data_IF_076519334821
#
_entry.id   IF_076519334821
#
_cell.length_a   1.000
_cell.length_b   1.000
_cell.length_c   1.000
_cell.angle_alpha   90.00
_cell.angle_beta   90.00
_cell.angle_gamma   90.00
#
_symmetry.space_group_name_H-M   'P 1'
#
loop_
_entity.id
_entity.type
_entity.pdbx_description
1 polymer ?
#
# COMPACT_ATOMS: atom_id res chain seq x y z
N UNK A 1 12.30 -14.35 10.40
CA UNK A 1 11.62 -13.94 11.49
C UNK A 1 10.66 -12.95 11.05
N UNK A 2 9.32 -12.69 11.73
CA UNK A 2 8.04 -12.63 11.13
C UNK A 2 8.63 -10.74 10.95
N UNK A 3 7.88 -10.36 10.49
CA UNK A 3 7.97 -8.87 9.93
C UNK A 3 7.26 -7.93 11.30
N UNK A 4 7.97 -7.53 12.03
CA UNK A 4 8.34 -6.20 12.85
C UNK A 4 8.08 -4.54 13.21
N UNK A 5 7.82 -4.42 11.46
CA UNK A 5 7.51 -3.11 11.16
C UNK A 5 6.33 -2.85 11.12
N UNK A 6 6.05 -1.70 10.97
CA UNK A 6 4.69 -1.04 10.93
C UNK A 6 4.52 -0.27 10.02
N UNK A 7 3.47 0.23 9.11
CA UNK A 7 3.23 0.44 7.93
C UNK A 7 1.93 1.80 7.54
N UNK A 8 2.58 3.15 6.90
CA UNK A 8 1.15 4.19 6.78
C UNK A 8 1.01 3.78 5.36
N UNK A 9 -0.01 3.68 5.21
CA UNK A 9 -1.10 3.40 3.97
C UNK A 9 -1.40 5.07 3.79
N UNK A 10 -1.24 5.54 2.69
CA UNK A 10 -2.25 6.76 2.85
C UNK A 10 -2.74 6.95 1.43
N UNK A 11 -4.13 7.61 1.24
CA UNK A 11 -4.79 7.74 0.19
C UNK A 11 -5.11 9.28 0.15
N UNK A 12 -4.19 10.22 -0.82
CA UNK A 12 -4.12 11.03 -1.01
C UNK A 12 -5.50 11.56 -2.10
N UNK A 13 -6.13 13.05 -1.37
CA UNK A 13 -7.42 13.35 -2.67
C UNK A 13 -6.19 14.55 -3.30
N UNK A 14 -5.91 14.49 -4.71
CA UNK A 14 -5.21 15.25 -5.46
C UNK A 14 -5.91 16.45 -5.78
N UNK A 15 -5.56 17.51 -6.65
CA UNK A 15 -6.15 18.65 -7.01
C UNK A 15 -5.85 18.61 -8.45
N UNK A 16 -6.94 18.62 -9.43
CA UNK A 16 -6.33 18.36 -10.62
C UNK A 16 -5.39 17.19 -11.34
N UNK A 17 -4.46 18.20 -12.02
CA UNK A 17 -3.20 17.21 -12.38
C UNK A 17 -2.14 17.21 -11.73
N UNK A 18 -1.94 17.82 -10.27
CA UNK A 18 -1.25 18.11 -9.52
C UNK A 18 -0.27 16.82 -9.16
N UNK A 19 -0.81 16.10 -9.76
CA UNK A 19 -0.18 14.07 -8.86
C UNK A 19 1.16 13.66 -9.29
N UNK A 20 1.77 14.01 -10.10
CA UNK A 20 2.91 13.60 -10.85
C UNK A 20 4.10 15.05 -9.84
N UNK A 21 3.45 15.99 -9.64
CA UNK A 21 4.25 17.18 -8.48
C UNK A 21 4.06 17.11 -7.34
N UNK A 22 2.59 16.46 -6.83
CA UNK A 22 2.91 15.76 -5.57
C UNK A 22 4.05 14.25 -5.50
N UNK A 23 3.59 12.92 -6.24
CA UNK A 23 4.45 12.25 -6.11
C UNK A 23 5.58 12.68 -6.02
N UNK A 24 6.43 13.60 -6.65
CA UNK A 24 8.30 14.02 -7.26
C UNK A 24 8.16 14.69 -5.85
N UNK A 25 7.49 15.39 -5.01
CA UNK A 25 7.85 16.07 -3.56
C UNK A 25 7.77 15.09 -2.61
N UNK A 26 6.87 14.11 -2.37
CA UNK A 26 7.08 13.11 -1.45
C UNK A 26 8.45 11.96 -1.74
N UNK A 27 8.70 11.58 -2.80
CA UNK A 27 10.06 11.00 -3.27
C UNK A 27 11.20 11.60 -2.76
N UNK A 28 10.97 13.01 -2.77
CA UNK A 28 12.04 13.81 -2.74
C UNK A 28 12.27 13.64 -1.34
N UNK A 29 11.31 14.25 -0.60
CA UNK A 29 11.70 13.94 0.80
C UNK A 29 11.73 12.43 1.41
N UNK A 30 11.82 11.88 1.11
CA UNK A 30 11.65 10.37 1.33
C UNK A 30 13.51 10.24 1.13
N UNK A 31 13.69 10.74 -0.01
CA UNK A 31 15.20 10.62 0.06
C UNK A 31 16.29 11.57 0.48
N UNK A 32 15.92 12.45 1.42
CA UNK A 32 16.76 13.17 2.12
C UNK A 32 16.72 12.90 3.41
N UNK A 33 15.34 12.24 3.70
CA UNK A 33 15.36 11.56 5.47
C UNK A 33 16.04 10.50 5.53
N UNK A 34 16.88 10.61 6.87
CA UNK A 34 17.43 9.63 7.43
C UNK A 34 17.02 8.52 8.36
N UNK A 35 15.25 9.55 8.68
CA UNK A 35 14.53 9.48 9.94
C UNK A 35 13.31 9.37 9.66
N UNK A 36 12.46 8.77 9.93
CA UNK A 36 11.02 8.83 9.32
C UNK A 36 10.85 8.05 8.01
N UNK A 37 10.30 6.96 8.21
CA UNK A 37 9.86 5.97 7.62
C UNK A 37 10.47 5.60 6.19
N UNK A 38 10.75 4.65 5.80
CA UNK A 38 10.90 4.01 4.45
C UNK A 38 10.27 4.29 3.48
N UNK A 39 10.20 4.92 2.27
CA UNK A 39 9.28 4.60 1.32
C UNK A 39 9.44 3.38 0.46
N UNK A 40 8.12 2.54 0.94
CA UNK A 40 7.62 1.47 0.12
C UNK A 40 7.09 1.72 -1.70
N UNK A 41 6.49 2.67 -1.46
CA UNK A 41 6.38 3.11 -3.12
C UNK A 41 5.38 4.19 -2.84
N UNK A 42 5.20 4.81 -4.08
CA UNK A 42 3.85 5.65 -4.49
C UNK A 42 3.22 5.46 -5.82
N UNK A 43 1.88 5.16 -5.93
CA UNK A 43 1.10 4.88 -7.07
C UNK A 43 0.08 6.13 -7.35
N UNK A 44 -0.38 5.97 -8.49
CA UNK A 44 -1.01 6.84 -9.32
C UNK A 44 -2.65 5.77 -8.95
N UNK A 45 -3.70 6.19 -8.25
CA UNK A 45 -5.22 5.25 -9.06
C UNK A 45 -5.32 5.47 -10.08
N UNK A 46 -6.11 4.34 -10.43
CA UNK A 46 -7.04 4.31 -12.06
C UNK A 46 -8.07 5.25 -11.74
N UNK A 47 -9.15 6.35 -12.00
CA UNK A 47 -10.25 6.65 -12.20
C UNK A 47 -11.04 6.06 -12.50
N UNK A 48 -11.17 4.84 -12.98
CA UNK A 48 -11.82 3.76 -13.64
C UNK A 48 -12.40 2.69 -12.75
N UNK A 49 -11.73 2.81 -11.27
CA UNK A 49 -11.79 1.48 -10.32
C UNK A 49 -12.11 2.10 -8.97
N UNK A 50 -12.13 3.52 -9.20
CA UNK A 50 -12.27 3.93 -7.96
C UNK A 50 -12.71 5.31 -7.89
N UNK A 51 -12.20 6.59 -6.72
CA UNK A 51 -12.07 7.86 -6.63
C UNK A 51 -10.95 8.48 -7.47
N UNK A 52 -11.46 9.58 -8.26
CA UNK A 52 -10.47 10.51 -8.89
C UNK A 52 -10.32 11.72 -8.69
N UNK A 53 -8.77 12.68 -8.60
CA UNK A 53 -7.80 11.96 -8.60
C UNK A 53 -7.73 11.38 -7.15
N UNK A 54 -6.78 10.48 -7.22
CA UNK A 54 -6.41 9.95 -5.94
C UNK A 54 -4.69 9.40 -6.28
N UNK A 55 -3.57 9.72 -5.46
CA UNK A 55 -2.39 8.35 -5.33
C UNK A 55 -2.48 7.99 -3.64
N UNK A 56 -1.53 6.82 -3.99
CA UNK A 56 -1.75 6.27 -3.03
C UNK A 56 -0.31 6.33 -2.15
N UNK A 57 0.30 6.14 -0.89
CA UNK A 57 1.72 5.79 -0.90
C UNK A 57 1.53 4.70 0.29
N UNK A 58 2.89 4.06 0.48
CA UNK A 58 3.20 3.10 1.55
C UNK A 58 4.56 3.33 2.04
N UNK A 59 4.57 3.46 3.61
CA UNK A 59 6.06 4.02 3.81
C UNK A 59 5.56 2.68 5.24
N UNK A 60 7.31 2.31 5.41
CA UNK A 60 7.73 1.18 6.45
C UNK A 60 8.60 1.83 7.37
N UNK A 61 8.00 1.92 8.68
CA UNK A 61 8.69 1.92 9.72
C UNK A 61 9.16 1.21 10.69
N UNK A 62 10.20 1.76 11.26
CA UNK A 62 10.73 0.54 12.27
C UNK A 62 9.61 0.31 13.68
N UNK A 63 8.61 -0.43 13.84
CA UNK A 63 7.67 0.02 14.19
C UNK A 63 7.07 0.84 15.38
N UNK A 64 6.37 0.67 16.66
CA UNK A 64 5.55 1.32 17.17
C UNK A 64 6.86 3.01 17.58
N UNK A 65 7.71 2.62 18.05
CA UNK A 65 8.49 3.49 18.38
C UNK A 65 8.82 4.65 17.40
N UNK A 66 9.47 4.03 15.82
CA UNK A 66 9.26 5.36 15.23
C UNK A 66 8.33 6.08 15.10
N UNK A 67 7.24 5.52 15.02
CA UNK A 67 6.03 6.10 14.94
C UNK A 67 5.58 7.46 15.87
N UNK A 68 6.04 6.71 17.25
CA UNK A 68 6.14 7.85 18.41
C UNK A 68 6.99 9.12 17.90
N UNK A 69 8.52 9.24 17.39
CA UNK A 69 9.41 9.82 17.34
C UNK A 69 8.50 10.90 16.41
N UNK A 70 7.88 10.06 14.81
CA UNK A 70 7.17 11.26 14.02
C UNK A 70 6.21 11.90 14.31
N UNK A 71 5.41 11.54 15.77
CA UNK A 71 4.45 12.37 16.01
C UNK A 71 4.69 13.27 17.22
N UNK A 72 5.91 13.01 17.71
CA UNK A 72 6.50 13.87 18.42
C UNK A 72 6.81 14.95 18.05
N UNK A 73 7.86 14.92 16.63
CA UNK A 73 8.14 15.75 16.07
C UNK A 73 7.40 16.50 15.18
N UNK A 74 6.08 16.30 14.74
CA UNK A 74 4.84 16.31 13.92
C UNK A 74 4.21 17.74 14.65
N UNK A 75 3.57 17.03 16.31
CA UNK A 75 2.71 17.76 17.23
C UNK A 75 3.34 18.29 18.38
N UNK A 76 4.51 18.08 18.87
CA UNK A 76 4.89 18.02 20.58
C UNK A 76 5.43 19.69 20.53
N UNK A 77 6.08 20.29 19.19
CA UNK A 77 6.46 21.43 19.70
C UNK A 77 5.13 23.05 19.56
N UNK A 78 5.68 23.91 20.05
CA UNK A 78 4.99 24.95 19.68
C UNK A 78 4.53 25.11 18.23
N UNK A 79 5.56 25.04 16.97
CA UNK A 79 5.33 25.20 15.86
C UNK A 79 6.25 23.98 15.47
N UNK A 80 6.12 22.92 13.98
CA UNK A 80 6.33 22.01 13.98
C UNK A 80 7.73 22.61 13.01
N UNK A 81 8.94 21.90 13.02
CA UNK A 81 10.09 21.74 12.22
C UNK A 81 10.34 22.75 11.06
N UNK A 82 10.98 23.86 10.86
CA UNK A 82 10.76 24.49 9.46
C UNK A 82 10.82 23.08 7.95
N UNK A 83 11.91 23.12 7.67
CA UNK A 83 11.65 22.06 6.96
C UNK A 83 10.26 20.98 6.64
N UNK A 84 10.00 20.51 7.86
CA UNK A 84 8.59 19.87 8.06
C UNK A 84 7.24 20.41 7.72
N UNK A 85 7.36 21.98 8.16
CA UNK A 85 6.11 22.45 7.66
C UNK A 85 6.38 23.16 6.25
N UNK A 86 7.71 23.32 5.90
CA UNK A 86 7.73 24.16 4.04
C UNK A 86 7.60 22.56 3.20
N UNK A 87 8.01 21.63 3.80
CA UNK A 87 7.62 20.08 3.05
C UNK A 87 5.53 20.33 2.87
N UNK A 88 4.95 20.28 4.23
CA UNK A 88 3.41 20.50 4.19
C UNK A 88 3.01 21.39 3.50
N UNK A 89 3.71 22.85 3.47
CA UNK A 89 3.07 23.98 3.14
C UNK A 89 3.03 23.61 1.73
N UNK A 90 4.13 22.86 1.20
CA UNK A 90 4.45 23.23 0.05
C UNK A 90 3.12 21.90 -1.16
N UNK A 91 2.91 21.03 -0.42
CA UNK A 91 2.00 19.56 -0.80
C UNK A 91 0.77 20.42 -0.73
N UNK A 92 0.28 20.97 0.27
CA UNK A 92 -1.09 21.82 0.29
C UNK A 92 -1.45 22.42 -1.19
N UNK A 93 -0.53 22.78 -2.24
CA UNK A 93 -0.74 23.13 -3.26
C UNK A 93 -1.67 21.86 -4.50
N UNK A 94 -1.48 20.74 -4.13
CA UNK A 94 -1.81 19.29 -5.14
C UNK A 94 -2.55 18.78 -4.35
N UNK A 95 -3.15 18.62 -3.13
CA UNK A 95 -4.17 17.74 -2.14
C UNK A 95 -4.62 18.81 -1.34
N UNK A 96 -6.39 17.95 -1.39
CA UNK A 96 -7.01 18.66 -0.73
C UNK A 96 -7.30 18.17 1.03
N UNK A 97 -6.57 17.25 0.59
CA UNK A 97 -6.78 16.25 1.91
C UNK A 97 -6.15 14.90 2.04
N UNK A 98 -6.68 13.71 2.76
CA UNK A 98 -6.02 12.35 2.44
C UNK A 98 -7.01 11.65 3.74
N UNK A 99 -6.63 10.29 3.64
CA UNK A 99 -7.17 9.05 4.87
C UNK A 99 -5.56 8.44 5.14
N UNK A 100 -5.72 8.25 6.07
CA UNK A 100 -3.97 7.63 6.35
C UNK A 100 -4.42 6.41 7.23
N UNK A 101 -3.98 5.16 7.13
CA UNK A 101 -4.37 3.77 8.05
C UNK A 101 -2.56 3.91 8.82
N UNK A 102 -2.71 3.20 10.28
CA UNK A 102 -1.52 2.75 10.44
C UNK A 102 -1.57 1.52 10.65
N UNK A 103 -0.90 0.40 10.31
CA UNK A 103 -1.04 -1.05 9.63
C UNK A 103 0.17 -1.65 10.23
N UNK A 104 -0.42 -3.06 10.54
CA UNK A 104 0.27 -3.85 10.93
C UNK A 104 0.42 -5.06 10.12
N UNK A 105 1.62 -5.17 9.76
CA UNK A 105 1.94 -6.54 8.80
C UNK A 105 1.77 -8.10 9.62
N UNK A 106 1.12 -8.71 8.69
CA UNK A 106 0.55 -10.59 8.45
C UNK A 106 2.21 -10.71 8.61
N UNK A 107 2.04 -12.06 9.51
CA UNK A 107 3.47 -12.95 9.41
C UNK A 107 4.32 -12.92 8.26
N UNK A 108 3.60 -13.21 7.03
CA UNK A 108 4.35 -13.71 5.97
C UNK A 108 4.10 -12.24 4.79
N UNK A 109 4.08 -11.22 5.63
CA UNK A 109 3.83 -9.55 5.01
C UNK A 109 5.65 -9.13 4.63
N UNK A 110 6.07 -9.55 3.13
CA UNK A 110 7.18 -8.93 3.12
C UNK A 110 7.65 -7.36 3.21
N UNK A 111 8.61 -7.74 3.90
CA UNK A 111 9.81 -5.94 4.21
C UNK A 111 10.07 -5.43 2.86
N UNK A 112 10.14 -3.74 2.96
CA UNK A 112 10.50 -3.32 2.01
C UNK A 112 11.68 -4.00 1.22
N UNK A 113 12.80 -4.31 2.04
CA UNK A 113 14.64 -4.99 1.84
C UNK A 113 13.76 -6.18 1.12
N UNK A 114 12.70 -7.36 1.27
CA UNK A 114 12.86 -8.70 0.47
C UNK A 114 12.06 -8.07 -0.58
N UNK A 115 11.33 -6.70 -0.52
CA UNK A 115 10.82 -6.37 -1.96
C UNK A 115 11.56 -6.26 -3.44
N UNK A 116 12.36 -5.56 -2.78
CA UNK A 116 14.05 -5.02 -3.33
C UNK A 116 14.66 -6.54 -3.61
N UNK A 117 15.22 -7.42 -2.93
CA UNK A 117 15.83 -8.73 -3.22
C UNK A 117 15.68 -9.20 -3.80
N UNK A 118 14.26 -9.66 -3.41
CA UNK A 118 13.32 -10.58 -4.29
C UNK A 118 13.11 -10.21 -5.79
N UNK A 119 13.17 -9.31 -6.32
CA UNK A 119 13.14 -8.15 -7.96
C UNK A 119 11.43 -8.35 -7.73
N UNK A 120 10.40 -7.83 -6.76
CA UNK A 120 9.26 -7.70 -7.17
C UNK A 120 9.14 -6.82 -7.75
N UNK A 121 8.75 -7.11 -9.25
CA UNK A 121 8.24 -5.86 -9.98
C UNK A 121 7.03 -6.22 -10.99
N UNK A 122 6.01 -4.87 -11.01
CA UNK A 122 5.23 -4.86 -11.71
C UNK A 122 4.29 -3.58 -12.62
N UNK A 123 3.80 -3.96 -13.38
CA UNK A 123 2.85 -2.56 -14.28
C UNK A 123 1.94 -2.30 -13.84
N UNK A 124 1.11 -3.16 -12.96
CA UNK A 124 0.48 -3.00 -12.40
C UNK A 124 0.49 -3.23 -10.48
N UNK A 125 -0.59 -2.97 -9.56
CA UNK A 125 -0.94 -3.36 -8.46
C UNK A 125 -2.35 -3.29 -8.08
N UNK A 126 -2.80 -4.45 -7.66
CA UNK A 126 -4.20 -4.56 -7.29
C UNK A 126 -4.18 -4.07 -5.45
N UNK A 127 -4.66 -3.09 -5.41
CA UNK A 127 -5.09 -2.96 -3.96
C UNK A 127 -6.43 -3.34 -3.75
N UNK A 128 -6.57 -4.34 -2.47
CA UNK A 128 -7.76 -4.74 -1.98
C UNK A 128 -8.15 -3.75 -1.02
N UNK A 129 -8.79 -3.21 -0.17
CA UNK A 129 -9.35 -2.62 1.11
C UNK A 129 -10.51 -3.68 1.09
N UNK A 130 -10.79 -4.86 2.12
CA UNK A 130 -11.46 -5.98 2.85
C UNK A 130 -12.14 -5.16 3.96
N UNK A 131 -12.96 -5.21 4.27
CA UNK A 131 -14.44 -4.68 5.21
C UNK A 131 -14.67 -6.20 5.58
N UNK A 132 -14.28 -6.19 6.65
CA UNK A 132 -14.51 -7.50 7.42
C UNK A 132 -15.34 -7.59 8.83
N UNK A 133 -15.54 -8.42 9.25
CA UNK A 133 -16.46 -8.44 10.51
C UNK A 133 -15.66 -8.67 11.64
N UNK A 134 -15.94 -7.83 12.69
CA UNK A 134 -14.95 -7.06 13.64
C UNK A 134 -14.43 -8.05 14.68
N UNK A 135 -13.22 -8.06 14.73
CA UNK A 135 -12.11 -9.00 15.61
C UNK A 135 -11.84 -10.16 15.11
N UNK A 136 -11.80 -10.14 13.09
CA UNK A 136 -11.57 -10.92 12.36
C UNK A 136 -10.33 -10.89 11.88
N UNK A 137 -9.38 -9.82 11.64
CA UNK A 137 -8.64 -9.43 10.43
C UNK A 137 -7.55 -10.64 10.36
N UNK A 138 -7.74 -11.27 12.01
CA UNK A 138 -6.08 -12.04 11.66
C UNK A 138 -6.31 -13.36 10.97
N UNK A 139 -7.95 -13.63 11.44
CA UNK A 139 -8.34 -15.28 10.42
C UNK A 139 -8.41 -15.31 9.29
N UNK A 140 -8.90 -14.10 8.71
CA UNK A 140 -8.96 -13.27 7.17
C UNK A 140 -7.17 -13.54 6.37
N UNK A 141 -6.32 -13.00 6.73
CA UNK A 141 -5.24 -12.33 6.79
C UNK A 141 -4.49 -14.13 6.76
N UNK A 142 -4.89 -15.01 7.85
CA UNK A 142 -3.87 -16.37 8.14
C UNK A 142 -4.96 -17.24 6.25
N UNK A 143 -6.37 -16.95 6.01
CA UNK A 143 -7.03 -17.48 4.81
C UNK A 143 -6.78 -16.78 3.88
N UNK A 144 -6.30 -15.63 3.46
CA UNK A 144 -5.40 -15.01 2.40
C UNK A 144 -3.94 -15.76 2.58
N UNK A 145 -3.39 -16.29 3.17
CA UNK A 145 -2.13 -17.24 3.57
C UNK A 145 -2.15 -18.23 2.62
N UNK A 146 -3.06 -19.48 3.25
CA UNK A 146 -2.99 -20.10 2.82
C UNK A 146 -4.19 -20.59 1.91
N UNK A 147 -4.78 -19.94 1.51
CA UNK A 147 -5.91 -19.90 0.32
C UNK A 147 -5.54 -19.51 -0.69
N UNK A 148 -5.76 -18.21 -0.43
CA UNK A 148 -5.38 -17.43 -1.76
C UNK A 148 -4.21 -17.01 -2.05
N UNK A 149 -2.76 -16.90 -1.44
CA UNK A 149 -1.62 -16.31 -1.54
C UNK A 149 -1.09 -17.60 -2.61
N UNK A 150 -1.04 -18.91 -2.18
CA UNK A 150 -0.94 -19.54 -3.33
C UNK A 150 -1.55 -19.56 -4.75
N UNK A 151 -2.90 -19.08 -4.97
CA UNK A 151 -3.65 -19.23 -6.03
C UNK A 151 -3.40 -17.97 -6.83
N UNK A 152 -3.09 -16.55 -6.10
CA UNK A 152 -2.42 -15.77 -6.73
C UNK A 152 -1.49 -15.54 -7.27
N UNK A 153 -0.72 -15.62 -6.57
CA UNK A 153 1.06 -16.72 -7.54
C UNK A 153 0.75 -17.73 -8.48
N UNK A 154 -0.42 -18.60 -8.44
CA UNK A 154 -0.33 -19.32 -9.86
C UNK A 154 -0.54 -18.67 -10.60
N UNK A 155 -1.36 -17.48 -10.52
CA UNK A 155 -1.98 -16.56 -11.16
C UNK A 155 -0.97 -15.26 -11.90
N UNK A 156 0.00 -15.43 -11.07
CA UNK A 156 1.33 -14.62 -11.89
C UNK A 156 1.64 -13.61 -10.93
N UNK A 157 0.45 -13.04 -10.08
CA UNK A 157 0.55 -11.59 -8.75
C UNK A 157 1.87 -12.34 -7.80
N UNK A 158 2.07 -11.05 -7.57
CA UNK A 158 2.95 -10.95 -6.51
C UNK A 158 2.65 -10.51 -5.19
N UNK A 159 2.98 -10.90 -3.91
CA UNK A 159 2.61 -10.17 -2.91
C UNK A 159 3.43 -9.04 -2.79
N UNK A 160 2.61 -7.30 -2.54
CA UNK A 160 3.32 -6.20 -2.31
C UNK A 160 3.22 -6.13 -0.32
N UNK A 161 1.93 -6.45 -0.03
CA UNK A 161 2.08 -6.59 1.28
C UNK A 161 0.35 -7.58 1.61
N UNK A 162 0.46 -7.93 2.94
CA UNK A 162 -0.58 -7.94 3.67
C UNK A 162 -0.82 -7.50 5.25
N UNK A 163 -2.05 -6.95 5.18
CA UNK A 163 -2.08 -5.92 6.48
C UNK A 163 -3.18 -5.79 7.52
N UNK A 164 -3.26 -5.99 8.38
CA UNK A 164 -4.64 -5.47 9.38
C UNK A 164 -4.05 -4.29 9.65
N UNK A 165 -5.52 -2.88 9.79
CA UNK A 165 -5.45 -2.00 10.38
C UNK A 165 -4.80 -1.75 12.23
N UNK A 166 -4.45 -0.74 12.53
CA UNK A 166 -4.39 -0.64 14.01
C UNK A 166 -5.55 0.00 14.88
N UNK A 167 -5.71 1.04 13.93
CA UNK A 167 -6.98 1.80 14.50
C UNK A 167 -8.54 1.22 14.35
N UNK A 168 -9.01 -0.03 13.88
CA UNK A 168 -10.08 -0.45 13.23
C UNK A 168 -9.72 -2.23 13.61
N UNK A 169 -10.51 -2.80 13.97
CA UNK A 169 -10.77 -4.17 14.09
C UNK A 169 -11.15 -4.79 12.68
N UNK A 170 -11.81 -3.62 11.66
CA UNK A 170 -12.90 -4.46 11.00
C UNK A 170 -12.26 -3.76 8.96
N UNK A 171 -10.83 -3.94 8.93
CA UNK A 171 -10.15 -3.62 8.01
C UNK A 171 -9.44 -4.08 7.61
N UNK A 172 -8.50 -4.47 6.34
CA UNK A 172 -7.58 -5.53 5.72
C UNK A 172 -7.08 -4.80 4.95
N UNK A 173 -5.92 -4.56 4.52
CA UNK A 173 -5.59 -4.18 3.06
C UNK A 173 -4.36 -4.68 2.35
N UNK A 174 -4.39 -5.16 1.29
CA UNK A 174 -3.93 -6.25 0.49
C UNK A 174 -3.54 -5.28 -0.54
N UNK A 175 -1.88 -5.60 -1.36
CA UNK A 175 -1.27 -5.46 -2.33
C UNK A 175 -0.60 -5.98 -3.23
N UNK A 176 -1.08 -6.29 -4.41
CA UNK A 176 -0.56 -7.12 -5.17
C UNK A 176 0.10 -6.87 -6.38
N UNK A 177 1.37 -7.07 -6.38
CA UNK A 177 2.04 -6.77 -7.72
C UNK A 177 1.45 -7.42 -8.77
N UNK A 178 1.37 -7.08 -10.16
CA UNK A 178 0.71 -7.33 -11.66
C UNK A 178 1.85 -7.18 -11.94
N UNK A 179 1.72 -8.28 -13.46
CA UNK A 179 3.46 -8.19 -14.25
C UNK A 179 3.04 -7.04 -15.28
N UNK A 180 2.03 -7.22 -16.03
CA UNK A 180 1.30 -6.47 -17.12
C UNK A 180 -0.05 -6.13 -17.15
N UNK A 181 -0.54 -4.80 -17.70
CA UNK A 181 -1.68 -4.63 -17.39
C UNK A 181 -2.83 -5.58 -18.46
N UNK A 182 -1.91 -6.77 -19.14
CA UNK A 182 -2.97 -7.83 -20.11
C UNK A 182 -2.76 -8.86 -18.85
N UNK A 183 -1.87 -9.26 -18.27
CA UNK A 183 -2.18 -9.93 -17.03
C UNK A 183 -3.05 -9.71 -15.85
N UNK A 184 -3.32 -8.14 -15.56
CA UNK A 184 -4.44 -7.80 -14.77
C UNK A 184 -5.60 -7.86 -15.12
N UNK A 185 -5.90 -7.51 -16.34
CA UNK A 185 -7.14 -7.91 -17.54
C UNK A 185 -7.75 -9.50 -17.29
N UNK A 186 -6.31 -10.61 -17.60
CA UNK A 186 -7.03 -11.05 -17.47
C UNK A 186 -7.34 -12.17 -16.39
N UNK A 187 -6.37 -11.78 -15.32
CA UNK A 187 -6.98 -12.04 -13.93
C UNK A 187 -8.12 -11.69 -13.59
N UNK A 188 -8.77 -10.19 -14.19
CA UNK A 188 -10.14 -9.66 -13.75
C UNK A 188 -11.14 -10.73 -14.87
N UNK A 189 -11.26 -10.56 -15.86
CA UNK A 189 -11.54 -11.47 -16.88
C UNK A 189 -12.12 -12.89 -16.35
N UNK A 190 -11.45 -13.25 -15.90
CA UNK A 190 -12.16 -14.74 -15.70
C UNK A 190 -12.36 -15.26 -13.75
N UNK A 191 -11.84 -13.94 -13.32
CA UNK A 191 -12.08 -14.01 -11.46
C UNK A 191 -13.51 -14.82 -11.49
N UNK A 192 -14.79 -14.16 -11.61
CA UNK A 192 -15.58 -14.95 -11.27
C UNK A 192 -15.95 -16.29 -11.93
N UNK A 193 -15.49 -16.90 -12.63
CA UNK A 193 -15.37 -18.29 -13.21
C UNK A 193 -14.62 -18.92 -13.05
N UNK A 194 -13.35 -18.94 -13.04
CA UNK A 194 -11.97 -19.98 -12.80
C UNK A 194 -12.49 -20.34 -11.38
N UNK A 195 -12.93 -22.07 -10.88
CA UNK A 195 -12.94 -22.56 -9.74
C UNK A 195 -12.37 -22.22 -8.54
N UNK A 196 -10.94 -22.06 -8.99
CA UNK A 196 -9.64 -21.33 -7.86
C UNK A 196 -10.31 -20.01 -7.36
N UNK A 197 -10.71 -19.16 -8.46
CA UNK A 197 -10.84 -17.93 -7.58
C UNK A 197 -12.16 -18.00 -7.27
N UNK A 198 -12.75 -18.18 -7.32
CA UNK A 198 -14.73 -18.77 -7.16
C UNK A 198 -14.42 -19.42 -5.13
N UNK A 199 -13.71 -20.55 -5.46
CA UNK A 199 -13.09 -20.84 -3.72
C UNK A 199 -12.90 -20.38 -3.01
N UNK A 200 -11.81 -19.39 -3.17
CA UNK A 200 -11.53 -18.05 -2.54
C UNK A 200 -12.76 -17.02 -2.13
N UNK A 201 -13.36 -16.96 -3.46
CA UNK A 201 -14.27 -15.42 -2.91
C UNK A 201 -15.29 -16.47 -2.14
N UNK A 202 -16.14 -17.44 -2.13
CA UNK A 202 -16.55 -18.32 -1.03
C UNK A 202 -16.43 -18.60 0.21
N UNK A 203 -14.89 -18.39 0.31
CA UNK A 203 -14.41 -19.25 1.70
C UNK A 203 -14.13 -17.67 2.24
N UNK A 204 -13.84 -16.72 1.38
CA UNK A 204 -13.41 -15.06 1.88
C UNK A 204 -14.91 -14.29 2.65
N UNK A 205 -15.85 -15.07 2.28
CA UNK A 205 -17.29 -14.19 2.96
C UNK A 205 -17.43 -14.78 4.34
N UNK A 206 -16.72 -15.61 4.68
CA UNK A 206 -16.82 -16.36 6.20
C UNK A 206 -16.41 -15.29 6.83
N UNK A 207 -15.19 -14.22 6.66
CA UNK A 207 -14.99 -12.69 7.20
C UNK A 207 -15.35 -11.71 6.66
N UNK A 208 -15.26 -11.73 5.33
CA UNK A 208 -15.12 -10.56 4.65
C UNK A 208 -16.86 -9.99 4.31
N UNK A 209 -17.05 -9.21 4.75
CA UNK A 209 -18.65 -8.38 4.33
C UNK A 209 -18.75 -7.20 3.34
N UNK A 210 -17.53 -6.73 2.85
CA UNK A 210 -17.35 -6.01 1.91
C UNK A 210 -15.98 -6.02 1.01
N UNK A 211 -15.34 -5.59 0.30
CA UNK A 211 -14.28 -5.36 -0.58
C UNK A 211 -14.42 -4.48 -1.43
N UNK A 212 -13.11 -3.58 -1.79
CA UNK A 212 -13.15 -2.71 -2.76
C UNK A 212 -11.45 -2.83 -3.53
N UNK A 213 -11.55 -3.53 -4.90
CA UNK A 213 -10.46 -3.61 -5.38
C UNK A 213 -10.04 -2.52 -6.40
N UNK A 214 -8.61 -1.76 -6.28
CA UNK A 214 -8.61 -1.02 -7.17
C UNK A 214 -7.50 -0.85 -7.70
N UNK A 215 -7.25 -0.21 -9.44
CA UNK A 215 -6.26 -0.05 -9.38
C UNK A 215 -4.99 0.98 -9.62
N UNK A 216 -3.88 0.60 -9.00
CA UNK A 216 -2.74 1.12 -8.78
C UNK A 216 -1.97 1.31 -9.89
N UNK A 217 -1.18 2.13 -10.61
CA UNK A 217 -0.21 2.16 -11.12
C UNK A 217 1.07 2.62 -10.52
N UNK A 218 2.83 1.86 -10.40
CA UNK A 218 3.18 2.48 -9.77
C UNK A 218 4.12 3.14 -10.19
N UNK A 219 4.42 4.39 -9.49
CA UNK A 219 5.73 5.70 -9.71
C UNK A 219 6.64 4.96 -10.31
N UNK A 220 7.41 5.51 -10.79
CA UNK A 220 9.31 5.05 -11.28
C UNK A 220 9.96 5.29 -9.60
N UNK A 221 9.61 5.80 -8.58
CA UNK A 221 9.69 5.99 -6.74
C UNK A 221 9.32 5.01 -6.10
N UNK A 222 8.18 3.63 -6.58
CA UNK A 222 7.68 2.85 -5.96
C UNK A 222 9.02 1.03 -6.04
N UNK A 223 9.45 1.07 -5.15
CA UNK A 223 10.37 -0.34 -5.07
C UNK A 223 9.86 -1.48 -6.26
N UNK A 224 8.65 -1.71 -6.56
CA UNK A 224 7.86 -3.01 -7.53
C UNK A 224 7.96 -1.74 -8.85
N UNK A 225 8.24 -0.49 -8.77
CA UNK A 225 8.16 -0.62 -10.52
C UNK A 225 8.94 -1.48 -11.20
N UNK A 226 9.17 -1.67 -12.86
CA UNK A 226 9.81 -2.65 -13.72
C UNK A 226 10.91 -1.95 -13.92
N UNK A 227 11.30 -0.32 -13.99
CA UNK A 227 12.31 0.02 -14.12
C UNK A 227 12.65 1.03 -12.98
N UNK A 228 12.58 0.92 -12.12
CA UNK A 228 13.34 1.16 -10.26
C UNK A 228 14.25 0.21 -10.16
N UNK A 229 15.53 1.34 -9.59
CA UNK A 229 16.66 1.12 -9.37
C UNK A 229 17.27 1.85 -8.09
N UNK A 230 18.13 0.66 -7.28
CA UNK A 230 18.49 1.43 -6.25
C UNK A 230 19.04 2.47 -6.61
N UNK A 231 18.96 3.95 -5.86
CA UNK A 231 20.18 4.97 -5.66
C UNK A 231 21.71 4.84 -5.67
N UNK A 232 22.25 4.92 -6.48
CA UNK A 232 24.02 4.49 -6.17
C UNK A 232 24.21 5.15 -4.81
N UNK A 233 24.43 4.94 -3.85
CA UNK A 233 24.88 5.71 -2.35
C UNK A 233 26.23 6.28 -2.34
#
# INVERSE_FOLDING_TARGET
>A
MPNRHLYLHATIHTIGTGSEAYKRHTAAWAARRRHGGALVGIWQQSGSTGDWPRVVHLWEMDGWNQWADILEKQYAGERQPADLRAWWTRMARWRSGGFDRILEPAPYCPTRDELIERSVRGRACLQEIATLRAGTAEEYLDAVATRWLPVAERRGLRLIGAYRTAMRDTEAVILWSVPTFDALTRHLGDFGSAPETRDWTAAARAWRTDYRETLLVPSRWCVVHPGWRPRAR
#
